data_IF_537222010628
#
_entry.id   IF_537222010628
#
_cell.length_a   1.000
_cell.length_b   1.000
_cell.length_c   1.000
_cell.angle_alpha   90.00
_cell.angle_beta   90.00
_cell.angle_gamma   90.00
#
_symmetry.space_group_name_H-M   'P 1'
#
loop_
_entity.id
_entity.type
_entity.pdbx_description
1 polymer ?
#
# COMPACT_ATOMS: atom_id res chain seq x y z
N UNK A 1 8.99 -34.93 37.39
CA UNK A 1 8.55 -33.87 36.29
C UNK A 1 7.44 -33.79 35.54
N UNK A 2 6.67 -34.68 35.00
CA UNK A 2 5.69 -35.35 34.10
C UNK A 2 4.50 -34.04 35.22
N UNK A 3 4.27 -34.58 36.24
CA UNK A 3 3.00 -33.73 36.88
C UNK A 3 3.33 -32.48 36.29
N UNK A 4 3.92 -31.74 36.72
CA UNK A 4 4.62 -30.17 36.23
C UNK A 4 3.83 -30.20 34.39
N UNK A 5 4.26 -31.23 34.10
CA UNK A 5 3.95 -30.63 32.64
C UNK A 5 2.32 -30.87 32.08
N UNK A 6 1.79 -32.34 32.87
CA UNK A 6 0.30 -32.40 32.71
C UNK A 6 -0.59 -30.83 33.37
N UNK A 7 -0.31 -30.92 34.58
CA UNK A 7 -0.10 -28.99 35.07
C UNK A 7 -0.45 -27.60 34.34
N UNK A 8 0.45 -27.70 33.62
CA UNK A 8 0.49 -26.63 32.56
C UNK A 8 -0.64 -27.09 31.32
N UNK A 9 -0.39 -28.06 30.80
CA UNK A 9 -1.09 -28.49 29.82
C UNK A 9 -2.82 -28.67 30.10
N UNK A 10 -3.33 -28.87 31.05
CA UNK A 10 -4.74 -28.74 31.28
C UNK A 10 -4.83 -27.01 31.88
N UNK A 11 -4.11 -26.27 32.18
CA UNK A 11 -4.13 -24.57 31.93
C UNK A 11 -4.26 -24.27 31.03
N UNK A 12 -3.66 -24.64 29.92
CA UNK A 12 -3.61 -23.80 28.68
C UNK A 12 -4.65 -24.81 27.60
N UNK A 13 -5.30 -25.40 28.30
CA UNK A 13 -6.18 -26.76 27.66
C UNK A 13 -8.05 -25.84 27.71
N UNK A 14 -7.64 -25.19 29.36
CA UNK A 14 -8.95 -24.21 30.04
C UNK A 14 -8.73 -22.95 29.09
N UNK A 15 -7.87 -22.44 28.83
CA UNK A 15 -7.53 -20.79 28.39
C UNK A 15 -8.27 -21.07 26.96
N UNK A 16 -8.94 -19.50 27.07
CA UNK A 16 -9.76 -19.41 25.55
C UNK A 16 -8.10 -19.07 24.57
N UNK A 17 -8.72 -19.70 23.08
CA UNK A 17 -7.37 -19.73 22.30
C UNK A 17 -7.49 -18.53 22.13
N UNK A 18 -5.90 -17.91 21.33
CA UNK A 18 -5.81 -16.84 20.86
C UNK A 18 -6.23 -16.59 19.29
N UNK A 19 -7.06 -17.55 18.93
CA UNK A 19 -6.90 -17.66 17.31
C UNK A 19 -7.85 -16.13 16.89
N UNK A 20 -7.73 -15.39 16.39
CA UNK A 20 -8.34 -14.10 15.46
C UNK A 20 -9.12 -14.45 14.35
N UNK A 21 -9.79 -14.71 14.01
CA UNK A 21 -10.91 -15.13 12.98
C UNK A 21 -10.71 -13.92 11.85
N UNK A 22 -9.95 -14.06 10.70
CA UNK A 22 -9.28 -13.36 9.79
C UNK A 22 -10.22 -14.41 8.67
N UNK A 23 -11.05 -13.58 7.45
CA UNK A 23 -11.10 -12.53 7.51
C UNK A 23 -12.64 -11.71 8.19
N UNK A 24 -13.72 -13.29 8.42
CA UNK A 24 -14.85 -12.77 8.91
C UNK A 24 -15.20 -11.90 10.29
N UNK A 25 -14.31 -11.86 11.45
CA UNK A 25 -14.87 -10.74 12.46
C UNK A 25 -13.84 -10.13 12.45
N UNK A 26 -12.42 -10.14 12.48
CA UNK A 26 -11.54 -9.29 12.28
C UNK A 26 -10.75 -8.50 11.10
N UNK A 27 -10.37 -7.58 10.55
CA UNK A 27 -9.34 -7.14 10.01
C UNK A 27 -7.80 -7.47 10.22
N UNK A 28 -6.89 -7.32 9.13
CA UNK A 28 -5.57 -7.43 9.48
C UNK A 28 -4.94 -6.06 10.29
N UNK A 29 -4.17 -6.96 11.06
CA UNK A 29 -3.28 -5.66 12.13
C UNK A 29 -2.59 -4.46 11.31
N UNK A 30 -3.27 -3.33 11.27
CA UNK A 30 -2.57 -2.57 10.40
C UNK A 30 -2.44 -1.32 11.37
N UNK A 31 -1.44 -0.31 11.11
CA UNK A 31 -1.04 0.83 11.93
C UNK A 31 -0.67 2.03 10.53
N UNK A 32 -0.48 3.02 11.13
CA UNK A 32 -0.59 4.49 10.45
C UNK A 32 1.11 4.09 9.83
N UNK A 33 1.76 2.71 9.94
CA UNK A 33 2.99 3.01 9.12
C UNK A 33 3.18 2.34 8.43
N UNK A 34 2.01 1.29 8.28
CA UNK A 34 2.09 0.14 7.69
C UNK A 34 2.31 0.34 5.95
N UNK A 35 2.96 -0.50 5.36
CA UNK A 35 3.42 -0.65 4.02
C UNK A 35 2.65 -1.54 3.11
N UNK A 36 1.48 -1.13 2.06
CA UNK A 36 0.61 -1.82 1.51
C UNK A 36 0.97 -1.58 -0.02
N UNK A 37 -0.50 -1.63 -0.59
CA UNK A 37 -0.41 -0.72 -1.58
C UNK A 37 0.32 0.48 -2.23
N UNK A 38 0.46 0.94 -3.55
CA UNK A 38 1.36 2.20 -3.81
C UNK A 38 -0.17 2.84 -4.27
N UNK A 39 -0.06 3.97 -4.33
CA UNK A 39 -1.32 5.43 -4.69
C UNK A 39 -0.62 6.01 -4.92
N UNK A 40 -1.31 6.65 -6.74
CA UNK A 40 -0.70 7.89 -7.46
C UNK A 40 -1.51 8.72 -7.24
N UNK A 41 -1.24 10.02 -6.75
CA UNK A 41 -1.65 11.00 -7.56
C UNK A 41 -1.14 11.49 -9.06
N UNK A 42 -1.84 11.61 -9.95
CA UNK A 42 -1.13 12.07 -10.91
C UNK A 42 -1.01 13.54 -11.56
N UNK A 43 -1.99 14.26 -10.45
CA UNK A 43 -2.05 15.61 -10.34
C UNK A 43 -0.49 16.34 -10.00
N UNK A 44 -0.28 15.43 -8.99
CA UNK A 44 0.97 16.01 -7.81
C UNK A 44 2.34 15.45 -8.69
N UNK A 45 2.48 14.30 -9.69
CA UNK A 45 3.46 13.68 -10.44
C UNK A 45 3.86 14.79 -11.55
N UNK A 46 5.21 14.86 -11.13
CA UNK A 46 5.74 16.39 -12.55
C UNK A 46 6.73 15.47 -12.77
N UNK A 47 6.85 13.76 -13.20
CA UNK A 47 7.96 12.86 -14.03
C UNK A 47 9.55 13.30 -13.96
N UNK A 48 9.95 13.33 -12.52
CA UNK A 48 11.32 13.47 -12.12
C UNK A 48 12.14 12.60 -11.98
N UNK A 49 11.25 11.16 -12.01
CA UNK A 49 12.04 9.86 -11.74
C UNK A 49 12.57 9.49 -11.10
N UNK A 50 12.56 10.56 -9.90
CA UNK A 50 13.07 9.95 -8.30
C UNK A 50 12.70 8.62 -7.82
N UNK A 51 11.57 8.60 -8.33
CA UNK A 51 10.67 6.91 -7.33
C UNK A 51 11.73 5.70 -8.06
N UNK A 52 12.22 6.30 -9.87
CA UNK A 52 13.09 4.39 -10.05
C UNK A 52 14.35 4.74 -9.40
N UNK A 53 14.60 5.94 -9.48
CA UNK A 53 16.28 5.94 -9.38
C UNK A 53 16.44 5.34 -7.47
N UNK A 54 15.85 5.45 -6.53
CA UNK A 54 15.56 5.41 -5.50
C UNK A 54 15.40 3.31 -5.42
N UNK A 55 15.04 2.85 -6.29
CA UNK A 55 14.28 1.65 -6.01
C UNK A 55 15.31 0.61 -5.77
N UNK A 56 15.71 -0.21 -4.72
CA UNK A 56 16.65 -1.17 -4.55
C UNK A 56 16.84 -2.37 -5.53
N UNK A 57 15.32 -2.37 -5.56
CA UNK A 57 14.71 -3.85 -6.87
C UNK A 57 14.34 -3.52 -8.10
N UNK A 58 14.84 -2.34 -8.61
CA UNK A 58 14.52 -1.70 -9.40
C UNK A 58 13.12 -2.00 -10.51
N UNK A 59 12.54 -2.58 -9.72
CA UNK A 59 10.80 -2.54 -9.46
C UNK A 59 9.80 -1.40 -10.42
N UNK A 60 10.28 -0.21 -10.12
CA UNK A 60 9.77 0.81 -10.66
C UNK A 60 9.86 1.62 -12.25
N UNK A 61 9.51 1.51 -13.35
CA UNK A 61 9.50 2.06 -14.41
C UNK A 61 9.00 3.29 -14.85
N UNK A 62 9.49 4.35 -15.85
CA UNK A 62 8.75 5.40 -16.40
C UNK A 62 8.00 5.07 -17.45
N UNK A 63 6.46 5.25 -17.60
CA UNK A 63 5.65 5.15 -18.98
C UNK A 63 5.28 5.87 -19.36
N UNK A 64 5.22 6.21 -20.46
CA UNK A 64 4.06 7.60 -20.99
C UNK A 64 2.92 7.67 -20.82
N UNK A 65 2.10 8.29 -20.81
CA UNK A 65 0.50 8.51 -20.42
C UNK A 65 0.79 9.62 -21.35
N UNK A 66 -0.88 9.63 -22.46
CA UNK A 66 -1.14 10.53 -23.06
C UNK A 66 -2.01 11.79 -22.11
N UNK A 67 -2.38 12.63 -22.42
CA UNK A 67 -3.49 13.64 -21.70
C UNK A 67 -2.76 14.82 -21.31
N UNK A 68 -3.52 15.88 -21.24
CA UNK A 68 -3.29 17.22 -20.34
C UNK A 68 -2.99 17.27 -18.90
N UNK A 69 -0.99 17.12 -18.62
CA UNK A 69 -0.88 17.37 -17.74
C UNK A 69 0.14 18.35 -17.47
N UNK A 70 -0.60 19.84 -16.96
CA UNK A 70 0.45 21.18 -17.06
C UNK A 70 1.25 20.85 -16.03
N UNK A 71 1.43 19.80 -15.12
CA UNK A 71 2.60 19.91 -13.86
C UNK A 71 3.66 18.67 -14.58
N UNK A 72 3.34 18.07 -15.40
CA UNK A 72 4.08 17.22 -15.96
C UNK A 72 4.33 16.64 -17.74
N UNK A 73 5.05 17.87 -17.68
CA UNK A 73 5.55 18.02 -19.51
C UNK A 73 5.73 16.89 -20.15
N UNK A 74 6.75 16.18 -19.28
CA UNK A 74 7.58 15.11 -19.67
C UNK A 74 6.42 13.80 -20.54
N UNK A 75 5.41 14.01 -19.66
CA UNK A 75 3.94 12.94 -19.57
C UNK A 75 4.78 11.77 -19.21
N UNK A 76 5.25 11.26 -18.24
CA UNK A 76 5.62 10.33 -18.06
C UNK A 76 5.42 9.84 -16.52
N UNK A 77 4.94 8.82 -16.11
CA UNK A 77 4.78 8.14 -14.98
C UNK A 77 4.89 6.83 -14.51
N UNK A 78 5.07 6.81 -13.27
CA UNK A 78 6.02 5.15 -12.53
C UNK A 78 4.36 3.92 -12.85
N UNK A 79 5.13 3.28 -13.30
CA UNK A 79 4.97 1.96 -13.42
C UNK A 79 5.56 1.44 -12.43
N UNK A 80 4.52 0.61 -11.74
CA UNK A 80 5.09 -0.08 -10.56
C UNK A 80 5.08 -1.98 -11.14
N UNK A 81 5.97 -3.16 -10.95
CA UNK A 81 6.15 -4.65 -10.99
C UNK A 81 6.06 -4.96 -9.20
N UNK A 82 4.49 -5.37 -9.09
CA UNK A 82 4.46 -5.63 -7.75
C UNK A 82 5.45 -7.13 -7.52
N UNK A 83 6.02 -7.83 -8.94
CA UNK A 83 6.60 -9.27 -8.40
C UNK A 83 8.08 -8.59 -8.21
N UNK A 84 8.47 -7.82 -8.51
CA UNK A 84 9.75 -6.89 -8.14
C UNK A 84 9.82 -6.52 -6.49
N UNK A 85 8.60 -5.58 -6.67
CA UNK A 85 8.61 -4.77 -5.21
C UNK A 85 8.41 -5.74 -3.34
N UNK A 86 9.65 -4.82 -3.30
CA UNK A 86 10.03 -5.30 -1.29
C UNK A 86 9.35 -4.57 -0.68
N UNK A 87 8.54 -3.72 -0.75
CA UNK A 87 7.69 -2.42 -0.21
C UNK A 87 7.93 -2.06 1.04
N UNK A 88 9.96 -1.60 1.07
CA UNK A 88 10.82 -0.91 1.61
C UNK A 88 9.97 0.45 1.55
N UNK A 89 9.37 1.09 1.02
CA UNK A 89 9.14 2.62 0.95
C UNK A 89 9.78 3.52 0.31
N UNK A 90 10.63 3.44 -0.33
CA UNK A 90 11.71 4.34 -0.21
C UNK A 90 11.28 5.26 -1.36
N UNK A 91 10.36 4.99 -2.31
CA UNK A 91 9.77 5.62 -3.40
C UNK A 91 9.14 6.63 -2.67
N UNK A 92 8.33 6.49 -1.80
CA UNK A 92 7.28 7.22 -0.93
C UNK A 92 7.98 8.80 -0.78
N UNK A 93 9.22 8.20 0.51
CA UNK A 93 10.29 9.27 1.27
C UNK A 93 10.43 9.97 -0.02
N UNK A 94 11.21 9.51 -0.82
CA UNK A 94 12.07 10.00 -1.86
C UNK A 94 11.09 11.12 -2.87
N UNK A 95 10.11 11.14 -2.77
CA UNK A 95 9.05 11.80 -3.89
C UNK A 95 9.11 13.40 -3.20
N UNK A 96 10.18 13.97 -3.87
CA UNK A 96 9.45 15.61 -3.10
C UNK A 96 8.02 16.23 -3.33
N UNK A 97 7.23 15.87 -4.36
CA UNK A 97 6.17 16.30 -4.44
C UNK A 97 4.87 15.65 -3.87
N UNK A 98 5.40 14.28 -2.99
CA UNK A 98 4.03 13.76 -2.25
C UNK A 98 3.23 12.85 -2.94
N UNK A 99 3.78 12.90 -5.01
CA UNK A 99 2.39 11.99 -5.90
C UNK A 99 2.33 10.81 -5.61
N UNK A 100 3.16 10.10 -4.89
CA UNK A 100 3.28 8.50 -4.72
C UNK A 100 3.25 8.29 -2.92
N UNK A 101 2.19 7.61 -2.59
CA UNK A 101 1.53 7.19 -1.41
C UNK A 101 1.77 5.35 -1.59
N UNK A 102 1.64 4.90 0.10
CA UNK A 102 1.55 4.05 0.39
C UNK A 102 0.02 3.85 1.41
N UNK A 103 -0.40 2.83 1.14
CA UNK A 103 -1.66 2.21 1.88
C UNK A 103 -1.55 1.42 3.28
N UNK A 104 -2.50 1.36 4.15
CA UNK A 104 -2.59 -0.11 4.86
C UNK A 104 -2.63 -1.75 4.50
N UNK A 105 -3.40 -1.20 3.58
CA UNK A 105 -3.74 -2.21 2.66
C UNK A 105 -3.02 -3.67 2.79
N UNK A 106 -2.97 -4.88 3.53
CA UNK A 106 -2.70 -6.07 4.05
C UNK A 106 -2.59 -7.13 2.22
N UNK A 107 -1.95 -7.27 1.98
CA UNK A 107 -1.32 -8.08 1.05
C UNK A 107 -2.61 -9.12 0.16
N UNK A 108 -3.47 -9.74 1.07
CA UNK A 108 -4.76 -10.19 0.22
C UNK A 108 -5.46 -9.42 -0.84
N UNK A 109 -5.27 -8.09 -1.24
CA UNK A 109 -5.75 -7.31 -2.27
C UNK A 109 -4.72 -7.17 -3.33
N UNK A 110 -3.32 -7.74 -2.98
CA UNK A 110 -2.38 -7.89 -4.05
C UNK A 110 -2.57 -9.38 -4.44
N UNK A 111 -2.91 -10.31 -4.19
CA UNK A 111 -2.86 -11.69 -4.79
C UNK A 111 -3.74 -11.87 -5.96
N UNK A 112 -3.20 -12.62 -7.00
CA UNK A 112 -3.77 -12.50 -8.34
C UNK A 112 -3.07 -13.99 -8.46
N UNK A 113 -3.40 -14.45 -9.88
CA UNK A 113 -3.10 -16.23 -10.16
C UNK A 113 -2.20 -15.59 -11.19
N UNK A 114 -2.39 -14.27 -11.96
CA UNK A 114 -1.75 -13.87 -13.42
C UNK A 114 -0.58 -13.24 -12.94
N UNK A 115 0.36 -13.72 -13.15
CA UNK A 115 1.38 -12.87 -13.37
C UNK A 115 1.84 -11.02 -13.76
N UNK A 116 0.60 -10.93 -14.94
CA UNK A 116 0.36 -9.81 -15.48
C UNK A 116 -0.49 -8.97 -15.23
N UNK A 117 -1.39 -9.38 -14.17
CA UNK A 117 -2.08 -8.54 -13.55
C UNK A 117 -1.35 -7.80 -12.37
N UNK A 118 -0.09 -8.06 -11.53
CA UNK A 118 1.18 -7.44 -11.02
C UNK A 118 1.25 -6.66 -11.22
N UNK A 119 1.46 -6.14 -12.52
CA UNK A 119 2.67 -4.74 -13.47
C UNK A 119 1.34 -3.81 -13.94
N UNK A 120 1.27 -3.00 -12.78
CA UNK A 120 0.15 -2.06 -12.25
C UNK A 120 0.84 -0.54 -13.05
N UNK A 121 0.13 -0.56 -14.01
CA UNK A 121 -0.03 0.85 -14.96
C UNK A 121 -0.11 2.16 -14.25
N UNK A 122 0.39 3.40 -14.43
CA UNK A 122 -0.48 4.77 -13.59
C UNK A 122 -1.69 4.55 -13.55
N UNK A 123 -2.59 4.57 -14.87
CA UNK A 123 -4.03 4.63 -14.52
C UNK A 123 -4.23 3.70 -13.44
N UNK A 124 -3.79 2.00 -13.19
CA UNK A 124 -4.57 1.68 -11.96
C UNK A 124 -3.80 2.10 -10.80
N UNK A 125 -2.68 2.34 -11.20
CA UNK A 125 -2.51 3.35 -9.55
C UNK A 125 -2.73 4.23 -8.77
N UNK A 126 -3.69 5.29 -9.64
CA UNK A 126 -3.96 6.30 -9.57
C UNK A 126 -5.96 5.86 -8.97
N UNK A 127 -6.06 4.78 -9.30
CA UNK A 127 -7.61 4.07 -8.91
C UNK A 127 -7.61 3.42 -7.45
N UNK A 128 -8.17 4.03 -6.91
CA UNK A 128 -8.22 3.87 -5.15
C UNK A 128 -9.24 3.05 -5.22
N UNK A 129 -9.23 1.65 -4.54
CA UNK A 129 -9.83 0.88 -4.14
C UNK A 129 -11.06 1.30 -2.88
N UNK A 130 -12.40 1.85 -3.08
CA UNK A 130 -13.07 1.64 -2.35
C UNK A 130 -13.67 0.26 -1.26
N UNK A 131 -12.79 0.24 -0.90
CA UNK A 131 -13.56 -0.86 0.74
C UNK A 131 -13.55 -0.21 2.10
N UNK A 132 -14.34 -0.48 2.90
CA UNK A 132 -14.15 0.84 4.23
C UNK A 132 -13.11 0.60 5.24
N UNK A 133 -12.12 -0.09 4.66
CA UNK A 133 -10.96 -0.45 5.71
C UNK A 133 -10.04 0.20 5.32
N UNK A 134 -9.34 0.73 4.46
CA UNK A 134 -8.36 1.60 3.55
C UNK A 134 -8.00 3.11 3.97
N UNK A 135 -7.14 3.03 4.88
CA UNK A 135 -6.42 4.28 5.07
C UNK A 135 -5.16 4.60 4.28
N UNK A 136 -4.60 5.59 4.16
CA UNK A 136 -3.23 5.82 3.08
C UNK A 136 -2.23 5.83 4.69
N UNK A 137 -1.22 4.98 4.52
CA UNK A 137 -0.30 5.46 5.44
C UNK A 137 0.71 6.61 5.83
N UNK A 138 1.31 5.96 4.91
CA UNK A 138 2.77 6.96 4.04
C UNK A 138 2.27 8.01 3.14
N UNK A 139 1.76 9.19 4.03
CA UNK A 139 2.05 10.41 3.27
C UNK A 139 2.85 11.49 4.44
N UNK A 140 3.57 12.42 3.54
CA UNK A 140 4.46 13.07 4.42
C UNK A 140 4.21 14.46 5.01
N UNK A 141 2.77 14.65 5.18
CA UNK A 141 1.85 15.51 5.87
C UNK A 141 0.78 15.19 6.23
N UNK A 142 0.25 15.47 7.75
CA UNK A 142 -1.18 14.79 8.10
C UNK A 142 -2.38 15.89 7.75
N UNK A 143 -1.89 16.93 6.79
CA UNK A 143 -2.72 17.56 6.36
C UNK A 143 -3.56 16.72 5.13
N UNK A 144 -2.12 16.25 4.26
CA UNK A 144 -2.67 15.63 2.94
C UNK A 144 -3.70 14.07 3.63
N UNK A 145 -3.49 13.35 4.44
CA UNK A 145 -3.97 12.54 6.12
C UNK A 145 -5.37 12.75 5.41
N UNK A 146 -5.70 14.21 6.12
CA UNK A 146 -7.20 14.80 6.44
C UNK A 146 -7.77 14.74 4.88
N UNK A 147 -7.03 15.68 3.82
CA UNK A 147 -8.07 15.52 2.88
C UNK A 147 -8.18 14.40 2.04
N UNK A 148 -7.08 13.21 1.86
CA UNK A 148 -7.77 11.87 2.06
C UNK A 148 -8.83 11.37 2.53
N UNK A 149 -8.94 11.46 3.40
CA UNK A 149 -10.07 11.36 4.43
C UNK A 149 -11.26 11.64 4.52
N UNK A 150 -11.71 13.05 4.09
CA UNK A 150 -12.13 13.76 3.21
C UNK A 150 -12.86 13.48 1.98
N UNK A 151 -12.21 12.88 1.08
CA UNK A 151 -12.72 12.29 -0.14
C UNK A 151 -12.85 10.95 0.12
N UNK A 152 -12.85 10.44 1.28
CA UNK A 152 -13.01 8.92 1.14
C UNK A 152 -14.43 9.10 2.04
N UNK A 153 -15.19 10.27 2.80
CA UNK A 153 -16.37 10.30 3.21
C UNK A 153 -17.31 11.21 2.34
N UNK A 154 -16.70 11.77 1.06
CA UNK A 154 -17.75 13.01 0.15
C UNK A 154 -18.48 11.61 -0.67
N UNK A 155 -17.43 10.43 -1.23
CA UNK A 155 -18.25 9.31 -2.39
C UNK A 155 -18.60 8.44 -1.28
N UNK A 156 -19.10 8.51 -0.56
CA UNK A 156 -19.92 7.60 0.62
C UNK A 156 -21.46 7.86 0.97
#
# INVERSE_FOLDING_TARGET
MVIKTFKVGLKYLLRRPYTRLVPDREGPLTSDRTRGRHVLDMSKCTGCSMCQKVCPADAIQMVKVEGPWPQNVKKIFPRIDYQRCTFCGMCVEACPFNALSMTNISGWYLITRDKKSTLYNPEKLSKVFETKEYRITMVKSLAEVQRLKKEGESNA
#
